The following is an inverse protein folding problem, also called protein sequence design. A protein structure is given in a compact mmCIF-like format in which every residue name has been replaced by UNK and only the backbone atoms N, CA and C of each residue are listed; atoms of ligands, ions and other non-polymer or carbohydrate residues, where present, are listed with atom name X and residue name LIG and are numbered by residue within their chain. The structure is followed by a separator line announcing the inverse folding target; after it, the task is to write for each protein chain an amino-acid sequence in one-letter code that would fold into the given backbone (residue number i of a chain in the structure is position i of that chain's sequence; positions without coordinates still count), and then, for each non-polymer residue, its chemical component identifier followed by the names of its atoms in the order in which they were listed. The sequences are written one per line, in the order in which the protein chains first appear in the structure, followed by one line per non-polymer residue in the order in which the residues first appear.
data_IF_999864229549
#
_entry.id   IF_999864229549
#
_cell.length_a   1.000
_cell.length_b   1.000
_cell.length_c   1.000
_cell.angle_alpha   90.00
_cell.angle_beta   90.00
_cell.angle_gamma   90.00
#
_symmetry.space_group_name_H-M   'P 1'
#
loop_
_entity.id
_entity.type
_entity.pdbx_description
1 polymer ?
#
# COMPACT_ATOMS: atom_id res chain seq x y z
N UNK A 1 -71.30 -22.26 -21.01
CA UNK A 1 -71.03 -21.58 -19.95
C UNK A 1 -70.13 -22.50 -18.76
N UNK A 2 -69.95 -23.79 -18.52
CA UNK A 2 -68.88 -24.39 -17.73
C UNK A 2 -67.48 -24.17 -18.40
N UNK A 3 -67.34 -24.14 -19.55
CA UNK A 3 -66.18 -24.07 -20.31
C UNK A 3 -65.17 -22.48 -19.96
N UNK A 4 -66.21 -21.44 -20.40
CA UNK A 4 -65.57 -19.96 -19.77
C UNK A 4 -65.83 -19.84 -18.81
N UNK A 5 -65.97 -20.96 -17.73
CA UNK A 5 -66.17 -20.54 -16.25
C UNK A 5 -64.65 -21.40 -15.87
N UNK A 6 -64.26 -21.69 -15.94
CA UNK A 6 -63.00 -22.76 -15.96
C UNK A 6 -61.80 -22.12 -16.68
N UNK A 7 -61.82 -21.15 -17.85
CA UNK A 7 -60.63 -20.52 -18.19
C UNK A 7 -60.48 -19.22 -17.53
N UNK A 8 -61.55 -18.81 -16.91
CA UNK A 8 -61.75 -17.91 -16.11
C UNK A 8 -60.64 -18.15 -14.66
N UNK A 9 -60.86 -19.21 -14.46
CA UNK A 9 -60.33 -19.51 -13.04
C UNK A 9 -58.78 -20.09 -13.11
N UNK A 10 -58.46 -20.72 -14.64
CA UNK A 10 -57.22 -20.59 -14.60
C UNK A 10 -56.50 -19.10 -15.50
N UNK A 11 -57.13 -18.29 -15.58
CA UNK A 11 -56.92 -17.04 -15.72
C UNK A 11 -56.26 -16.53 -15.03
N UNK A 12 -57.20 -16.70 -13.35
CA UNK A 12 -57.05 -15.61 -12.26
C UNK A 12 -56.01 -16.62 -11.63
N UNK A 13 -55.62 -17.81 -11.98
CA UNK A 13 -54.06 -18.76 -11.35
C UNK A 13 -52.58 -18.46 -11.51
N UNK A 14 -53.08 -18.01 -12.93
CA UNK A 14 -51.70 -17.45 -14.14
C UNK A 14 -51.54 -16.21 -13.65
N UNK A 15 -52.63 -15.06 -13.34
CA UNK A 15 -52.45 -13.79 -13.05
C UNK A 15 -51.32 -13.86 -11.93
N UNK A 16 -51.96 -14.47 -10.46
CA UNK A 16 -51.78 -14.24 -9.31
C UNK A 16 -50.15 -15.11 -9.15
N UNK A 17 -49.86 -15.82 -10.31
CA UNK A 17 -48.91 -16.49 -9.69
C UNK A 17 -47.43 -15.63 -10.69
N UNK A 18 -47.99 -14.55 -11.76
CA UNK A 18 -47.19 -13.72 -12.28
C UNK A 18 -46.94 -12.38 -11.16
N UNK A 19 -47.66 -12.38 -10.23
CA UNK A 19 -47.80 -11.42 -9.28
C UNK A 19 -46.66 -11.96 -7.63
N UNK A 20 -46.72 -13.14 -7.23
CA UNK A 20 -45.95 -13.99 -6.70
C UNK A 20 -44.18 -13.67 -6.98
N UNK A 21 -43.94 -13.81 -8.42
CA UNK A 21 -42.98 -14.06 -9.13
C UNK A 21 -42.16 -12.57 -9.54
N UNK A 22 -42.94 -11.25 -9.43
CA UNK A 22 -42.60 -10.44 -10.19
C UNK A 22 -42.37 -9.06 -9.57
N UNK A 23 -42.13 -9.06 -8.61
CA UNK A 23 -42.07 -7.47 -7.36
C UNK A 23 -40.25 -7.57 -6.74
N UNK A 24 -39.81 -7.78 -8.20
CA UNK A 24 -38.11 -6.42 -7.62
C UNK A 24 -38.79 -5.14 -7.80
N UNK A 25 -38.41 -4.96 -6.36
CA UNK A 25 -38.59 -3.19 -6.40
C UNK A 25 -37.25 -2.39 -7.36
N UNK A 26 -37.55 -1.77 -8.69
CA UNK A 26 -37.06 -1.22 -9.14
C UNK A 26 -37.87 -0.14 -8.94
N UNK A 27 -37.67 0.81 -8.19
CA UNK A 27 -38.37 2.40 -7.85
C UNK A 27 -37.49 3.18 -9.38
N UNK A 28 -37.84 2.98 -10.49
CA UNK A 28 -37.45 4.12 -11.36
C UNK A 28 -37.74 5.52 -10.94
N UNK A 29 -36.66 5.75 -10.17
CA UNK A 29 -36.77 7.65 -9.78
C UNK A 29 -35.89 8.15 -10.84
N UNK A 30 -36.42 8.55 -11.86
CA UNK A 30 -36.12 9.32 -13.04
C UNK A 30 -35.02 10.71 -12.47
N UNK A 31 -34.01 10.46 -11.42
CA UNK A 31 -33.42 11.80 -10.60
C UNK A 31 -32.61 12.21 -11.72
N UNK A 32 -33.07 12.98 -12.94
CA UNK A 32 -31.65 13.71 -13.64
C UNK A 32 -31.05 14.32 -13.00
N UNK A 33 -30.27 13.61 -12.15
CA UNK A 33 -28.83 14.18 -11.86
C UNK A 33 -27.53 14.60 -12.44
N UNK A 34 -27.60 15.84 -12.35
CA UNK A 34 -26.15 16.14 -13.60
C UNK A 34 -24.99 16.02 -12.55
N UNK A 35 -24.37 14.53 -11.99
CA UNK A 35 -23.71 14.30 -11.40
C UNK A 35 -22.13 14.41 -12.27
N UNK A 36 -21.42 15.90 -12.61
CA UNK A 36 -20.08 16.09 -12.76
C UNK A 36 -19.16 15.53 -11.69
N UNK A 37 -19.95 14.63 -10.82
CA UNK A 37 -18.99 14.25 -9.75
C UNK A 37 -18.81 12.50 -9.75
N UNK A 38 -17.49 12.53 -10.42
CA UNK A 38 -17.54 11.43 -10.41
C UNK A 38 -16.28 10.80 -9.16
N UNK A 39 -17.18 10.14 -7.99
CA UNK A 39 -16.71 9.51 -6.87
C UNK A 39 -15.70 8.53 -7.24
N UNK A 40 -14.07 9.18 -6.76
CA UNK A 40 -13.14 8.35 -6.78
C UNK A 40 -13.41 7.07 -6.31
N UNK A 41 -13.36 5.78 -7.09
CA UNK A 41 -13.60 4.47 -6.93
C UNK A 41 -11.89 3.59 -6.45
N UNK A 42 -11.95 3.68 -5.30
CA UNK A 42 -10.28 2.41 -5.33
C UNK A 42 -10.47 1.60 -5.87
N UNK A 43 -11.54 0.49 -5.63
CA UNK A 43 -10.95 -0.60 -6.10
C UNK A 43 -10.55 -0.52 -8.06
N UNK A 44 -11.05 -0.04 -8.64
CA UNK A 44 -10.94 0.59 -10.01
C UNK A 44 -9.59 1.78 -9.97
N UNK A 45 -9.22 2.32 -8.97
CA UNK A 45 -7.83 2.87 -9.14
C UNK A 45 -6.93 1.74 -8.83
N UNK A 46 -6.96 0.71 -7.87
CA UNK A 46 -5.90 -0.24 -7.64
C UNK A 46 -5.71 -0.81 -8.90
N UNK A 47 -6.78 -1.88 -9.25
CA UNK A 47 -7.43 -3.23 -10.14
C UNK A 47 -6.83 -2.52 -11.88
N UNK A 48 -7.65 -1.61 -12.13
CA UNK A 48 -7.51 -1.23 -13.32
C UNK A 48 -6.68 0.05 -13.71
N UNK A 49 -5.97 0.69 -13.00
CA UNK A 49 -5.41 2.22 -12.92
C UNK A 49 -3.87 1.56 -12.98
N UNK A 50 -3.31 1.15 -11.49
CA UNK A 50 -2.41 0.48 -11.24
C UNK A 50 -2.09 -1.04 -11.20
N UNK A 51 -3.30 -1.74 -12.82
CA UNK A 51 -2.82 -3.00 -12.47
C UNK A 51 -1.84 -3.39 -13.10
N UNK A 52 -0.64 -2.98 -13.31
CA UNK A 52 0.94 -3.29 -13.24
C UNK A 52 2.12 -3.12 -12.62
N UNK A 53 1.49 -2.31 -11.53
CA UNK A 53 2.41 -2.37 -10.30
C UNK A 53 2.99 -3.72 -9.78
N UNK A 54 4.37 -3.42 -9.73
CA UNK A 54 5.35 -4.72 -9.41
C UNK A 54 4.46 -5.01 -7.94
N UNK A 55 4.78 -6.49 -7.20
CA UNK A 55 4.36 -6.67 -5.70
C UNK A 55 5.51 -6.32 -4.70
N UNK A 56 5.37 -5.83 -3.86
CA UNK A 56 5.68 -4.86 -3.21
C UNK A 56 7.26 -5.71 -2.84
N UNK A 57 7.22 -7.19 -3.08
CA UNK A 57 8.64 -8.06 -2.23
C UNK A 57 9.68 -8.16 -3.68
N UNK A 58 9.10 -7.74 -5.07
CA UNK A 58 9.85 -7.36 -6.65
C UNK A 58 9.97 -6.01 -5.83
N UNK A 59 9.44 -4.97 -5.62
CA UNK A 59 9.87 -3.47 -5.03
C UNK A 59 11.07 -3.45 -4.20
N UNK A 60 11.11 -4.51 -3.12
CA UNK A 60 12.25 -4.55 -2.14
C UNK A 60 13.40 -4.58 -2.81
N UNK A 61 13.24 -5.87 -3.46
CA UNK A 61 14.44 -6.59 -4.17
C UNK A 61 15.34 -5.96 -5.14
N UNK A 62 14.35 -4.87 -5.74
CA UNK A 62 14.75 -3.84 -6.99
C UNK A 62 15.93 -2.95 -6.62
N UNK A 63 15.64 -2.51 -5.27
CA UNK A 63 16.63 -1.15 -4.72
C UNK A 63 17.40 -1.89 -4.68
N UNK A 64 18.37 -1.19 -5.07
CA UNK A 64 20.00 -0.96 -5.40
C UNK A 64 20.73 -0.12 -4.03
N UNK A 65 21.49 -0.76 -3.50
CA UNK A 65 22.01 0.53 -2.39
C UNK A 65 23.46 0.51 -2.15
N UNK A 66 24.01 1.90 -2.14
CA UNK A 66 25.45 1.97 -2.24
C UNK A 66 25.74 2.57 -0.89
N UNK A 67 27.54 2.70 -1.05
CA UNK A 67 28.18 3.17 0.70
C UNK A 67 27.66 4.14 1.02
N UNK A 68 27.42 4.92 0.28
CA UNK A 68 26.29 6.41 0.27
C UNK A 68 25.26 6.43 0.64
N UNK A 69 23.98 5.37 0.95
CA UNK A 69 23.03 4.97 1.67
C UNK A 69 23.29 4.73 2.94
N UNK A 70 24.43 3.32 2.94
CA UNK A 70 24.58 3.43 4.50
C UNK A 70 25.15 4.66 5.54
N UNK A 71 26.11 5.58 4.87
CA UNK A 71 26.32 6.64 5.41
C UNK A 71 25.26 7.44 5.89
N UNK A 72 24.66 7.60 5.10
CA UNK A 72 23.41 8.68 5.37
C UNK A 72 22.34 8.16 6.42
N UNK A 73 22.02 6.88 6.50
CA UNK A 73 21.52 6.22 7.22
C UNK A 73 22.27 6.62 8.51
N UNK A 74 23.55 6.16 8.61
CA UNK A 74 24.52 6.70 9.89
C UNK A 74 23.95 8.04 10.18
N UNK A 75 23.94 8.91 9.34
CA UNK A 75 23.63 10.27 9.56
C UNK A 75 22.54 10.91 9.99
N UNK A 76 21.45 10.40 9.44
CA UNK A 76 20.29 10.66 9.70
C UNK A 76 19.33 9.91 11.05
N UNK A 77 19.98 8.73 10.87
CA UNK A 77 19.51 7.64 12.03
C UNK A 77 18.40 6.70 11.40
N UNK A 78 18.15 5.75 12.07
CA UNK A 78 17.46 4.22 11.09
C UNK A 78 16.32 5.19 10.89
N UNK A 79 15.00 6.10 11.59
CA UNK A 79 13.96 6.33 10.84
C UNK A 79 14.01 6.73 9.96
N UNK A 80 14.38 7.97 9.64
CA UNK A 80 14.95 9.30 8.72
C UNK A 80 15.71 8.22 7.68
N UNK A 81 16.99 7.48 7.82
CA UNK A 81 17.42 6.76 6.67
C UNK A 81 16.72 6.10 6.00
N UNK A 82 16.36 4.74 6.83
CA UNK A 82 15.29 4.32 5.94
C UNK A 82 14.37 4.44 5.55
N UNK A 83 13.33 5.40 6.31
CA UNK A 83 12.33 5.63 5.20
C UNK A 83 12.92 6.58 3.94
N UNK A 84 13.77 7.45 3.82
CA UNK A 84 14.32 8.16 2.73
C UNK A 84 14.82 7.10 1.87
N UNK A 85 15.36 6.10 1.88
CA UNK A 85 15.85 5.13 0.74
C UNK A 85 14.24 4.50 -0.04
N UNK A 86 13.54 4.32 0.84
CA UNK A 86 12.34 3.80 0.90
C UNK A 86 11.03 4.56 -0.31
N UNK A 87 10.88 5.88 0.15
CA UNK A 87 10.56 6.93 -0.55
C UNK A 87 11.04 7.26 -1.41
N UNK A 88 12.40 7.56 -1.97
CA UNK A 88 13.07 8.07 -2.53
C UNK A 88 12.85 6.90 -3.62
N UNK A 89 13.16 5.77 -3.19
CA UNK A 89 12.94 4.96 -4.29
C UNK A 89 11.21 4.56 -5.26
N UNK A 90 10.53 5.10 -4.08
CA UNK A 90 9.10 4.90 -4.86
C UNK A 90 8.79 6.16 -5.49
N UNK A 91 9.94 7.22 -5.39
CA UNK A 91 9.31 8.63 -6.16
C UNK A 91 9.84 8.20 -7.82
N UNK A 92 10.93 7.20 -7.74
CA UNK A 92 11.68 7.05 -9.42
C UNK A 92 10.39 6.22 -10.14
N UNK A 93 9.52 5.66 -9.57
CA UNK A 93 8.54 5.11 -10.41
C UNK A 93 7.24 5.70 -10.40
N UNK A 94 6.51 5.82 -11.08
CA UNK A 94 5.10 6.46 -11.73
C UNK A 94 4.10 6.02 -10.44
N UNK A 95 3.44 6.68 -9.96
CA UNK A 95 2.43 6.32 -8.86
C UNK A 95 1.50 5.46 -9.52
N UNK A 96 1.21 4.89 -11.13
CA UNK A 96 0.62 3.65 -10.60
C UNK A 96 1.00 2.21 -11.03
N UNK A 97 2.84 2.58 -10.99
CA UNK A 97 3.66 1.26 -10.78
C UNK A 97 3.91 1.35 -9.38
N UNK A 98 3.59 2.12 -8.61
CA UNK A 98 4.04 1.98 -7.13
C UNK A 98 3.39 0.68 -6.37
N UNK A 99 4.41 -0.33 -5.67
CA UNK A 99 3.46 -1.42 -5.10
C UNK A 99 3.18 -1.24 -3.72
N UNK A 100 2.77 0.19 -3.36
CA UNK A 100 1.90 0.71 -1.91
C UNK A 100 1.41 2.02 -2.30
N UNK A 101 -0.10 1.63 -1.62
CA UNK A 101 -0.71 3.12 -1.53
C UNK A 101 -1.74 3.09 0.07
N UNK A 102 -1.84 4.82 -0.07
CA UNK A 102 -2.56 4.85 1.47
C UNK A 102 -3.78 5.70 0.76
N UNK A 103 -4.66 5.15 1.02
CA UNK A 103 -6.29 5.18 0.86
C UNK A 103 -6.72 6.36 1.91
N UNK A 104 -6.18 6.49 3.03
CA UNK A 104 -7.02 7.48 3.80
C UNK A 104 -5.53 7.48 5.04
N UNK A 105 -5.07 9.18 5.04
CA UNK A 105 -3.93 8.65 5.79
C UNK A 105 -4.27 9.02 7.33
N UNK A 106 -5.49 9.87 7.78
CA UNK A 106 -5.61 10.13 9.23
C UNK A 106 -6.60 8.92 9.67
N UNK A 107 -7.30 7.59 8.77
CA UNK A 107 -6.89 6.54 9.54
C UNK A 107 -5.81 5.24 9.35
N UNK A 108 -4.54 5.70 9.07
CA UNK A 108 -3.47 4.61 8.78
C UNK A 108 -4.01 3.58 7.52
N UNK A 109 -5.26 3.63 6.45
CA UNK A 109 -5.37 2.31 5.83
C UNK A 109 -4.09 2.22 4.46
N UNK A 110 -4.04 1.50 4.25
CA UNK A 110 -2.89 1.19 3.37
C UNK A 110 -3.27 -0.31 2.74
N UNK A 111 -2.87 0.11 0.97
CA UNK A 111 -3.47 -1.49 0.45
C UNK A 111 -1.67 -1.34 0.02
N UNK A 112 -1.34 -2.77 -0.54
CA UNK A 112 -0.14 -3.41 -0.80
C UNK A 112 -0.46 -4.07 -1.95
N UNK A 113 0.27 -4.06 -3.10
CA UNK A 113 0.02 -5.46 -3.64
C UNK A 113 1.33 -6.56 -3.53
N UNK A 114 0.64 -7.73 -3.60
CA UNK A 114 1.45 -8.72 -3.43
C UNK A 114 0.75 -9.66 -4.33
N UNK A 115 1.76 -11.04 -4.78
CA UNK A 115 1.21 -12.18 -5.13
C UNK A 115 0.04 -11.73 -6.44
N UNK A 116 0.37 -10.38 -7.00
CA UNK A 116 -0.35 -9.71 -8.09
C UNK A 116 -1.67 -9.72 -7.47
N UNK A 117 -1.95 -9.47 -6.42
CA UNK A 117 -3.12 -8.99 -5.99
C UNK A 117 -3.25 -7.79 -4.95
N UNK A 118 -4.03 -6.37 -5.01
CA UNK A 118 -3.96 -5.84 -3.96
C UNK A 118 -4.81 -5.95 -3.00
N UNK A 119 -4.26 -5.69 -1.72
CA UNK A 119 -4.73 -5.95 -0.82
C UNK A 119 -4.65 -4.71 0.70
N UNK A 120 -5.76 -4.55 1.23
CA UNK A 120 -5.07 -3.69 2.29
C UNK A 120 -4.68 -4.36 3.56
N UNK A 121 -3.70 -3.50 3.88
CA UNK A 121 -2.97 -4.18 5.10
C UNK A 121 -3.47 -4.86 6.05
N UNK A 122 -3.35 -5.39 6.84
CA UNK A 122 -3.57 -5.58 8.39
C UNK A 122 -3.42 -4.91 9.58
N UNK A 123 -3.73 -5.19 10.53
CA UNK A 123 -3.41 -3.86 11.89
C UNK A 123 -2.21 -4.62 12.40
N UNK A 124 -0.86 -5.10 12.10
CA UNK A 124 0.08 -5.13 12.21
C UNK A 124 1.04 -4.49 11.00
N UNK A 125 0.50 -3.83 10.07
CA UNK A 125 0.84 -3.70 8.47
C UNK A 125 2.05 -4.30 8.37
N UNK A 126 1.85 -6.03 8.18
CA UNK A 126 2.97 -6.98 7.87
C UNK A 126 3.61 -6.54 6.71
N UNK A 127 2.98 -6.78 5.56
CA UNK A 127 3.87 -6.37 4.27
C UNK A 127 4.79 -5.38 4.22
N UNK A 128 4.35 -3.84 4.65
CA UNK A 128 5.32 -3.25 4.83
C UNK A 128 6.38 -3.19 5.71
N UNK A 129 6.55 -3.67 6.87
CA UNK A 129 7.49 -4.44 7.76
C UNK A 129 8.08 -5.45 7.15
N UNK A 130 7.99 -6.11 6.22
CA UNK A 130 8.87 -6.98 5.69
C UNK A 130 9.70 -6.33 4.80
N UNK A 131 8.60 -5.52 4.16
CA UNK A 131 9.77 -4.17 3.13
C UNK A 131 10.45 -3.54 3.84
N UNK A 132 10.62 -2.69 5.18
CA UNK A 132 11.15 -2.23 5.96
C UNK A 132 12.60 -3.17 6.60
N UNK A 133 12.30 -4.45 6.53
CA UNK A 133 13.51 -4.47 6.95
C UNK A 133 13.88 -5.41 5.60
N UNK A 134 13.47 -6.16 4.93
CA UNK A 134 14.86 -5.97 3.78
C UNK A 134 15.23 -4.84 3.43
N UNK A 135 14.80 -3.90 3.65
CA UNK A 135 15.79 -2.76 3.03
C UNK A 135 16.89 -2.56 4.22
N UNK A 136 16.30 -3.21 5.35
CA UNK A 136 17.36 -2.35 6.67
C UNK A 136 18.28 -3.68 6.12
N UNK A 137 18.35 -4.99 5.92
CA UNK A 137 19.16 -5.81 5.94
C UNK A 137 19.80 -5.30 4.77
N UNK A 138 19.43 -5.45 3.70
CA UNK A 138 20.43 -4.87 2.32
C UNK A 138 21.24 -3.40 3.14
N UNK A 139 21.03 -2.50 3.75
CA UNK A 139 21.81 -1.66 4.64
C UNK A 139 22.98 -1.94 5.15
N UNK A 140 22.70 -3.05 5.86
CA UNK A 140 23.40 -3.43 6.67
C UNK A 140 24.50 -4.45 6.14
N UNK A 141 24.17 -5.09 5.45
CA UNK A 141 25.15 -5.77 4.22
C UNK A 141 26.27 -4.88 3.68
N UNK A 142 25.71 -3.88 3.36
CA UNK A 142 27.36 -2.86 3.24
C UNK A 142 28.23 -2.57 4.11
N UNK A 143 28.00 -3.03 5.27
CA UNK A 143 28.83 -2.63 6.34
C UNK A 143 30.67 -3.11 6.21
N UNK A 144 30.33 -4.89 5.54
CA UNK A 144 31.90 -5.16 5.81
C UNK A 144 32.76 -4.39 4.83
N UNK A 145 31.81 -3.93 3.43
CA UNK A 145 32.19 -3.29 2.05
C UNK A 145 33.01 -1.78 2.36
N UNK A 146 31.95 -1.37 3.48
CA UNK A 146 32.58 0.41 4.41
C UNK A 146 33.45 0.18 5.03
N UNK A 147 33.74 -0.85 5.80
CA UNK A 147 34.63 -1.45 6.77
C UNK A 147 36.23 -1.46 6.26
N UNK A 148 36.20 -2.32 4.97
CA UNK A 148 37.28 -2.29 3.97
C UNK A 148 37.61 -0.59 3.29
N UNK A 149 36.70 -0.53 2.72
CA UNK A 149 36.99 1.47 2.22
C UNK A 149 36.88 2.46 3.13
N UNK A 150 37.28 2.31 4.52
CA UNK A 150 37.56 3.20 5.77
C UNK A 150 38.19 2.17 6.94
N UNK A 151 39.58 1.58 6.54
CA UNK A 151 39.98 0.69 7.94
C UNK A 151 40.38 1.16 9.18
N UNK A 152 40.90 3.12 8.71
CA UNK A 152 40.81 3.50 10.41
C UNK A 152 39.32 4.09 11.35
N UNK A 153 38.36 3.68 10.53
CA UNK A 153 37.40 3.37 11.59
C UNK A 153 36.88 2.61 12.24
N UNK A 154 37.75 1.96 12.92
CA UNK A 154 38.33 1.12 13.85
C UNK A 154 39.02 2.01 15.41
N UNK A 155 39.62 2.77 14.91
CA UNK A 155 39.93 3.78 16.04
C UNK A 155 38.71 4.42 16.08
N UNK A 156 37.83 3.71 17.47
CA UNK A 156 36.79 4.24 18.67
C UNK A 156 36.65 5.95 18.16
N UNK A 157 37.40 6.89 18.01
CA UNK A 157 37.20 8.04 18.56
C UNK A 157 37.18 8.82 16.70
N UNK A 158 36.52 7.93 15.54
CA UNK A 158 36.56 8.50 14.45
C UNK A 158 34.69 9.02 14.12
N UNK A 159 34.19 10.05 14.42
CA UNK A 159 32.97 10.94 14.50
C UNK A 159 32.10 9.60 13.22
N UNK A 160 32.93 8.91 11.86
CA UNK A 160 31.98 8.55 10.98
C UNK A 160 31.32 6.94 11.55
N UNK A 161 32.28 6.09 12.37
CA UNK A 161 32.33 4.77 13.15
C UNK A 161 31.16 4.67 14.32
N UNK A 162 31.38 5.94 15.22
CA UNK A 162 30.19 6.24 16.02
C UNK A 162 29.03 6.56 15.50
N UNK A 163 28.86 6.85 14.31
CA UNK A 163 27.22 6.75 13.70
C UNK A 163 26.86 5.69 12.98
N UNK A 164 27.86 4.84 12.25
CA UNK A 164 27.09 3.89 12.03
C UNK A 164 27.10 3.01 13.06
N UNK A 165 27.68 2.82 14.64
CA UNK A 165 27.50 2.21 15.62
C UNK A 165 26.18 1.75 16.02
N UNK A 166 26.20 3.62 16.32
CA UNK A 166 25.19 4.14 16.66
C UNK A 166 23.30 3.54 16.15
N UNK A 167 23.80 3.63 14.65
CA UNK A 167 22.56 2.77 13.92
C UNK A 167 22.11 1.92 13.97
N UNK A 168 23.30 0.47 14.49
CA UNK A 168 23.15 -0.83 14.05
C UNK A 168 23.00 -1.26 15.69
N UNK A 169 23.05 0.19 16.40
CA UNK A 169 22.29 -0.45 17.99
C UNK A 169 20.64 0.03 17.39
N UNK A 170 20.59 1.09 16.83
CA UNK A 170 19.05 1.55 16.94
C UNK A 170 18.71 0.30 16.05
N UNK A 171 18.80 -0.85 15.33
CA UNK A 171 18.55 -2.00 14.97
C UNK A 171 18.17 -2.73 15.29
N UNK A 172 19.21 -3.38 15.97
CA UNK A 172 19.76 -4.32 17.21
C UNK A 172 17.96 -3.78 18.43
N UNK A 173 17.77 -2.79 18.91
CA UNK A 173 17.18 -2.39 19.78
C UNK A 173 15.52 -2.72 19.09
N UNK A 174 15.07 -3.87 19.55
CA UNK A 174 13.26 -4.69 19.13
C UNK A 174 12.31 -3.36 19.61
N UNK A 175 12.78 -2.35 19.22
CA UNK A 175 11.76 -1.10 19.62
C UNK A 175 10.98 -1.05 18.19
N UNK A 176 9.56 -1.64 18.29
CA UNK A 176 8.22 -1.61 17.27
C UNK A 176 8.08 -0.47 17.01
N UNK A 177 8.20 1.06 18.09
CA UNK A 177 7.59 2.00 17.62
C UNK A 177 8.54 2.93 16.25
N UNK A 178 10.00 2.35 15.90
CA UNK A 178 9.94 2.67 14.83
C UNK A 178 9.62 1.83 13.62
N UNK A 179 9.60 1.14 13.69
CA UNK A 179 8.50 0.24 12.14
C UNK A 179 7.66 1.43 12.02
N UNK A 180 6.53 1.62 12.61
CA UNK A 180 5.28 2.27 12.91
C UNK A 180 5.90 3.77 12.13
N UNK A 181 6.80 5.11 12.50
CA UNK A 181 6.94 5.89 12.52
C UNK A 181 7.83 5.67 10.65
N UNK A 182 8.43 5.29 10.60
CA UNK A 182 8.61 4.81 9.06
C UNK A 182 7.37 4.15 7.77
N UNK A 183 6.69 3.22 8.37
CA UNK A 183 4.79 2.93 7.58
C UNK A 183 4.94 4.47 7.90
N UNK A 184 4.62 5.31 8.57
CA UNK A 184 3.68 6.56 9.12
C UNK A 184 4.07 7.75 7.75
N UNK A 185 5.97 7.48 7.41
CA UNK A 185 6.29 8.71 6.24
C UNK A 185 5.51 7.90 5.46
N UNK A 186 5.97 6.43 4.94
CA UNK A 186 5.41 6.25 3.60
C UNK A 186 4.42 6.32 3.17
N UNK A 187 3.41 6.19 4.38
CA UNK A 187 2.04 6.36 3.94
C UNK A 187 1.42 7.80 3.32
N UNK A 188 2.21 8.73 4.19
CA UNK A 188 1.73 9.97 3.82
C UNK A 188 2.49 10.15 1.98
N UNK A 189 3.59 9.59 1.92
CA UNK A 189 4.02 10.03 0.39
C UNK A 189 3.50 9.08 -0.16
N UNK A 190 2.57 8.54 0.01
CA UNK A 190 2.02 7.13 -1.13
C UNK A 190 0.50 7.33 -0.79
N UNK A 191 -0.30 8.75 -0.22
CA UNK A 191 -1.56 9.12 0.16
C UNK A 191 -1.82 9.14 -1.76
N UNK A 192 -2.86 8.56 -2.17
CA UNK A 192 -3.84 8.63 -3.32
C UNK A 192 -4.35 10.22 -3.63
N UNK A 193 -3.97 10.69 -4.08
CA UNK A 193 -4.86 12.14 -4.81
C UNK A 193 -6.41 11.80 -5.46
N UNK A 194 -7.07 12.25 -4.20
CA UNK A 194 -8.61 12.17 -4.87
C UNK A 194 -9.10 12.97 -6.12
N UNK A 195 -8.56 13.92 -6.53
CA UNK A 195 -9.35 14.91 -6.79
C UNK A 195 -9.17 14.62 -8.68
N UNK A 196 -10.68 14.64 -8.98
CA UNK A 196 -10.61 14.28 -10.71
C UNK A 196 -10.18 14.89 -11.42
N UNK A 197 -9.28 13.70 -12.09
CA UNK A 197 -8.58 13.78 -13.37
C UNK A 197 -9.49 14.40 -14.44
#
# INVERSE_FOLDING_TARGET
MKLILKDNSELKKLIIELCKNGVNNNSLNTNHINSHNKSFNLQFFLNETCKNAMNIMDFANSIQLKLTDLENVGELGYVEGISKIIIDNLKLLDVTERPVHCSDFKRDVMYVKDEDKWEKENENNSKIKKLIHSVTNKNISLIPEWKQKYPDCTNINSNKSTKINKMIMEVMETDKTKDEKIIKKIAKETTIDKEPI
#
